data_IF_861674325071
#
_entry.id   IF_861674325071
#
_cell.length_a   1.000
_cell.length_b   1.000
_cell.length_c   1.000
_cell.angle_alpha   90.00
_cell.angle_beta   90.00
_cell.angle_gamma   90.00
#
_symmetry.space_group_name_H-M   'P 1'
#
loop_
_entity.id
_entity.type
_entity.pdbx_description
1 polymer ?
#
# COMPACT_ATOMS: atom_id res chain seq x y z
N UNK A 1 11.77 -23.58 -1.15
CA UNK A 1 12.30 -22.84 0.09
C UNK A 1 12.84 -21.79 -0.22
N UNK A 2 11.90 -20.64 -0.49
CA UNK A 2 12.32 -19.00 -1.31
C UNK A 2 13.19 -18.60 -0.20
N UNK A 3 14.93 -18.58 -0.70
CA UNK A 3 16.08 -18.20 0.00
C UNK A 3 16.14 -16.75 0.32
N UNK A 4 15.87 -15.85 1.43
CA UNK A 4 15.46 -14.67 2.19
C UNK A 4 16.83 -14.01 1.26
N UNK A 5 17.09 -13.92 0.46
CA UNK A 5 18.19 -13.14 -0.40
C UNK A 5 17.74 -11.84 -0.33
N UNK A 6 18.64 -11.02 0.10
CA UNK A 6 18.51 -9.35 -0.53
C UNK A 6 17.90 -9.05 -1.96
N UNK A 7 17.79 -9.95 -2.71
CA UNK A 7 17.66 -9.29 -4.12
C UNK A 7 15.91 -10.05 -4.21
N UNK A 8 15.63 -11.47 -3.55
CA UNK A 8 14.25 -11.69 -3.73
C UNK A 8 13.18 -11.24 -2.82
N UNK A 9 13.97 -10.25 -1.57
CA UNK A 9 13.23 -9.06 -0.89
C UNK A 9 12.55 -8.13 -1.97
N UNK A 10 13.87 -7.65 -2.75
CA UNK A 10 13.95 -6.24 -3.51
C UNK A 10 12.46 -6.62 -4.85
N UNK A 11 12.89 -7.76 -5.46
CA UNK A 11 11.97 -8.18 -6.63
C UNK A 11 10.47 -8.63 -5.74
N UNK A 12 10.56 -8.76 -4.61
CA UNK A 12 8.81 -9.11 -4.16
C UNK A 12 8.50 -7.75 -3.65
N UNK A 13 8.93 -6.71 -3.58
CA UNK A 13 9.23 -5.48 -3.38
C UNK A 13 8.72 -4.64 -4.65
N UNK A 14 9.47 -5.04 -5.55
CA UNK A 14 9.09 -4.19 -6.54
C UNK A 14 7.86 -5.10 -7.33
N UNK A 15 7.22 -6.09 -7.52
CA UNK A 15 6.32 -6.74 -7.83
C UNK A 15 5.17 -6.01 -7.27
N UNK A 16 5.07 -5.94 -6.01
CA UNK A 16 3.88 -5.31 -5.14
C UNK A 16 3.61 -3.61 -5.61
N UNK A 17 4.80 -2.61 -5.98
CA UNK A 17 4.91 -1.68 -6.57
C UNK A 17 3.90 -1.80 -7.59
N UNK A 18 4.18 -2.79 -8.80
CA UNK A 18 4.14 -2.68 -9.74
C UNK A 18 2.39 -3.10 -10.08
N UNK A 19 2.05 -3.89 -9.18
CA UNK A 19 0.56 -4.48 -8.78
C UNK A 19 -0.18 -3.02 -8.79
N UNK A 20 0.20 -2.30 -7.84
CA UNK A 20 -0.32 -0.73 -7.05
C UNK A 20 -0.46 -0.07 -8.25
N UNK A 21 0.49 0.53 -9.18
CA UNK A 21 0.60 0.77 -10.39
C UNK A 21 -0.36 1.10 -11.31
N UNK A 22 -0.18 -0.61 -11.60
CA UNK A 22 -1.13 -1.05 -12.45
C UNK A 22 -2.73 -1.54 -11.97
N UNK A 23 -3.22 -1.29 -10.75
CA UNK A 23 -4.50 -1.33 -10.22
C UNK A 23 -4.44 0.46 -10.51
N UNK A 24 -4.10 1.06 -10.57
CA UNK A 24 -4.13 2.52 -10.49
C UNK A 24 -4.22 3.00 -11.96
N UNK A 25 -3.89 2.29 -12.85
CA UNK A 25 -4.06 2.92 -14.20
C UNK A 25 -5.36 2.08 -14.84
N UNK A 26 -5.54 0.82 -14.36
CA UNK A 26 -6.85 -0.12 -14.94
C UNK A 26 -7.75 0.89 -14.52
N UNK A 27 -7.90 1.73 -13.61
CA UNK A 27 -8.92 2.25 -13.02
C UNK A 27 -9.44 3.39 -12.89
N UNK A 28 -10.54 4.26 -13.34
CA UNK A 28 -10.82 5.33 -13.80
C UNK A 28 -11.00 6.24 -12.55
N UNK A 29 -11.73 6.05 -11.32
CA UNK A 29 -11.75 6.98 -10.16
C UNK A 29 -11.31 6.26 -8.86
N UNK A 30 -11.12 7.07 -7.86
CA UNK A 30 -10.23 6.74 -6.52
C UNK A 30 -10.42 5.98 -5.90
N UNK A 31 -11.94 5.24 -5.82
CA UNK A 31 -12.49 4.08 -4.79
C UNK A 31 -12.21 3.18 -5.44
N UNK A 32 -12.37 2.88 -7.13
CA UNK A 32 -11.86 1.43 -7.71
C UNK A 32 -10.48 1.02 -7.64
N UNK A 33 -9.57 2.35 -7.94
CA UNK A 33 -8.17 2.16 -7.72
C UNK A 33 -7.80 2.03 -6.71
N UNK A 34 -8.42 2.38 -5.12
CA UNK A 34 -8.34 1.74 -3.87
C UNK A 34 -9.16 0.69 -3.67
N UNK A 35 -9.63 0.30 -4.16
CA UNK A 35 -10.53 -1.68 -4.31
C UNK A 35 -9.61 -2.60 -4.85
N UNK A 36 -9.00 -2.04 -6.23
CA UNK A 36 -7.99 -3.00 -6.67
C UNK A 36 -6.39 -3.00 -6.03
N UNK A 37 -6.37 -1.76 -5.45
CA UNK A 37 -4.72 -1.65 -4.54
C UNK A 37 -4.62 -2.56 -3.66
N UNK A 38 -6.22 -2.88 -3.14
CA UNK A 38 -6.61 -3.54 -1.84
C UNK A 38 -6.63 -4.58 -2.16
N UNK A 39 -6.87 -5.35 -3.06
CA UNK A 39 -7.22 -7.00 -3.64
C UNK A 39 -5.49 -7.39 -3.97
N UNK A 40 -4.57 -5.77 -4.84
CA UNK A 40 -3.64 -6.71 -5.19
C UNK A 40 -2.49 -6.81 -3.79
N UNK A 41 -2.76 -6.00 -2.38
CA UNK A 41 -2.10 -6.20 -1.31
C UNK A 41 -2.92 -7.42 -0.48
N UNK A 42 -3.85 -8.21 -0.46
CA UNK A 42 -4.54 -9.16 0.01
C UNK A 42 -3.61 -10.15 -1.01
N UNK A 43 -3.66 -10.71 -2.07
CA UNK A 43 -2.76 -11.11 -2.72
C UNK A 43 -1.28 -11.65 -2.40
N UNK A 44 -0.81 -10.01 -2.55
CA UNK A 44 0.83 -10.36 -2.46
C UNK A 44 1.24 -10.67 -0.85
N UNK A 45 0.67 -10.15 0.04
CA UNK A 45 0.44 -10.84 1.20
C UNK A 45 0.77 -12.40 1.47
N UNK A 46 -0.68 -12.82 0.77
CA UNK A 46 -0.87 -13.88 0.66
C UNK A 46 0.42 -15.01 0.00
N UNK A 47 1.07 -14.51 -1.06
CA UNK A 47 2.48 -14.85 -1.73
C UNK A 47 3.50 -14.81 -0.96
N UNK A 48 3.72 -13.57 -0.49
CA UNK A 48 4.99 -13.28 -0.05
C UNK A 48 4.99 -12.94 1.38
N UNK A 49 4.56 -14.01 2.41
CA UNK A 49 4.50 -14.01 4.30
C UNK A 49 5.61 -13.24 4.93
N UNK A 50 7.18 -13.98 4.09
CA UNK A 50 8.15 -13.55 4.80
C UNK A 50 8.63 -12.31 4.29
N UNK A 51 8.46 -11.95 2.93
CA UNK A 51 8.95 -10.23 2.98
C UNK A 51 7.58 -9.38 3.26
N UNK A 52 6.61 -9.70 3.26
CA UNK A 52 5.19 -8.74 4.18
C UNK A 52 5.66 -8.29 5.68
N UNK A 53 6.60 -9.57 6.24
CA UNK A 53 6.64 -8.93 7.52
C UNK A 53 8.23 -8.10 7.43
N UNK A 54 9.44 -8.21 6.48
CA UNK A 54 9.92 -7.16 6.51
C UNK A 54 9.80 -5.94 6.37
N UNK A 55 8.86 -5.77 4.90
CA UNK A 55 8.14 -4.63 4.43
C UNK A 55 7.09 -3.57 5.17
N UNK A 56 5.78 -4.30 5.77
CA UNK A 56 5.14 -3.43 7.26
C UNK A 56 6.00 -3.69 8.68
N UNK A 57 6.47 -4.73 8.66
CA UNK A 57 6.85 -5.31 10.28
C UNK A 57 7.83 -3.96 10.99
N UNK A 58 7.99 -3.95 11.80
CA UNK A 58 9.05 -3.39 12.84
C UNK A 58 10.13 -4.43 12.21
N UNK A 59 11.13 -4.27 12.05
CA UNK A 59 12.23 -5.28 11.41
C UNK A 59 12.96 -4.50 13.11
N UNK A 60 13.87 -5.60 13.36
CA UNK A 60 15.24 -4.86 14.45
C UNK A 60 16.05 -4.72 13.75
N UNK A 61 16.29 -3.28 13.64
CA UNK A 61 17.41 -2.59 12.66
C UNK A 61 19.22 -3.27 12.99
N UNK A 62 18.88 -4.20 14.06
CA UNK A 62 20.39 -5.26 14.51
C UNK A 62 20.85 -6.13 13.70
N UNK A 63 19.87 -6.73 12.74
CA UNK A 63 19.57 -8.25 11.67
C UNK A 63 19.91 -7.52 10.43
N UNK A 64 19.59 -6.05 9.84
CA UNK A 64 19.75 -5.82 8.68
C UNK A 64 19.37 -3.98 8.95
N UNK A 65 21.00 -3.65 8.92
CA UNK A 65 21.09 -2.22 8.56
C UNK A 65 20.17 -1.46 7.52
N UNK A 66 20.64 -2.14 6.45
CA UNK A 66 19.72 -1.62 5.01
C UNK A 66 18.28 -1.58 4.59
N UNK A 67 17.98 -2.33 5.62
CA UNK A 67 16.09 -3.02 5.38
C UNK A 67 15.42 -1.32 6.11
N UNK A 68 15.96 -1.12 7.11
CA UNK A 68 14.70 0.21 7.44
C UNK A 68 15.13 1.27 6.56
N UNK A 69 16.55 1.51 5.84
CA UNK A 69 16.41 2.96 5.01
C UNK A 69 15.61 2.30 4.02
N UNK A 70 15.86 1.08 3.33
CA UNK A 70 15.35 0.54 1.79
C UNK A 70 13.85 0.58 2.12
N UNK A 71 12.92 -0.07 2.87
CA UNK A 71 11.40 -0.02 3.20
C UNK A 71 11.10 1.17 3.28
N UNK A 72 11.70 2.28 4.22
CA UNK A 72 11.34 3.72 4.36
C UNK A 72 10.88 4.04 2.96
N UNK A 73 12.66 4.14 1.93
CA UNK A 73 12.88 4.66 0.47
C UNK A 73 11.49 4.28 -0.11
N UNK A 74 11.29 2.90 -0.39
CA UNK A 74 10.34 1.93 -1.00
C UNK A 74 8.95 2.99 -0.43
N UNK A 75 8.70 2.86 0.51
CA UNK A 75 7.51 3.09 0.95
C UNK A 75 6.99 4.86 0.64
N UNK A 76 8.22 5.46 0.86
CA UNK A 76 8.50 7.01 0.79
C UNK A 76 8.02 7.33 -1.03
N UNK A 77 8.36 6.19 -1.78
CA UNK A 77 8.44 6.29 -3.23
C UNK A 77 7.15 5.63 -4.20
N UNK A 78 6.31 4.65 -3.19
CA UNK A 78 5.00 3.89 -3.75
C UNK A 78 3.98 5.13 -3.12
N UNK A 79 3.91 5.63 -2.39
CA UNK A 79 2.96 7.02 -1.68
C UNK A 79 3.12 8.16 -2.57
N UNK A 80 4.50 8.59 -3.60
CA UNK A 80 4.25 9.49 -4.47
C UNK A 80 3.79 8.94 -5.41
N UNK A 81 3.88 7.89 -5.87
CA UNK A 81 3.54 7.50 -7.11
C UNK A 81 2.22 7.41 -6.86
N UNK A 82 1.20 6.74 -6.20
CA UNK A 82 -0.02 6.75 -6.11
C UNK A 82 -0.79 8.06 -5.82
N UNK A 83 -0.37 8.73 -5.23
CA UNK A 83 -0.52 10.18 -4.85
C UNK A 83 -0.67 10.72 -6.62
N UNK A 84 0.31 10.77 -7.17
CA UNK A 84 0.81 11.58 -8.02
C UNK A 84 -0.54 10.80 -9.41
N UNK A 85 -0.91 9.13 -9.51
CA UNK A 85 -1.86 9.03 -10.45
C UNK A 85 -3.10 8.87 -10.32
N UNK A 86 -3.01 9.28 -9.26
CA UNK A 86 -4.80 10.07 -8.30
C UNK A 86 -4.74 11.79 -9.25
N UNK A 87 -6.47 11.21 -10.20
CA UNK A 87 -6.43 12.78 -10.60
C UNK A 87 -6.76 13.73 -10.45
N UNK A 88 -7.39 13.70 -8.88
CA UNK A 88 -7.38 14.75 -7.63
C UNK A 88 -6.77 15.56 -7.56
N UNK A 89 -5.20 14.83 -7.52
CA UNK A 89 -3.82 15.03 -6.52
C UNK A 89 -3.67 16.96 -6.97
N UNK A 90 -4.39 17.20 -7.86
CA UNK A 90 -3.94 18.78 -7.95
C UNK A 90 -4.89 19.97 -6.86
N UNK A 91 -5.42 19.12 -5.91
CA UNK A 91 -6.08 19.93 -4.75
C UNK A 91 -5.01 19.57 -3.37
N UNK A 92 -4.60 20.19 -2.34
CA UNK A 92 -3.72 19.81 -1.47
C UNK A 92 -4.49 18.79 -0.36
N UNK A 93 -5.84 19.43 -0.11
CA UNK A 93 -6.13 18.42 0.19
C UNK A 93 -6.44 16.61 0.44
N UNK A 94 -6.55 16.75 -1.23
CA UNK A 94 -7.12 15.38 -1.62
C UNK A 94 -5.68 14.96 -1.64
N UNK A 95 -4.51 15.19 -1.50
CA UNK A 95 -3.14 14.36 -0.76
C UNK A 95 -3.20 14.55 -0.06
N UNK A 96 -3.60 14.83 0.95
CA UNK A 96 -3.41 14.88 2.31
C UNK A 96 -4.38 13.70 2.59
N UNK A 97 -5.39 13.42 2.29
CA UNK A 97 -6.67 12.20 2.06
C UNK A 97 -5.79 11.35 1.82
N UNK A 98 -5.44 10.71 0.49
CA UNK A 98 -4.74 9.89 0.00
C UNK A 98 -3.77 9.12 0.25
N UNK A 99 -2.57 10.61 1.49
CA UNK A 99 -1.28 9.83 2.31
C UNK A 99 -2.09 9.53 3.69
N UNK A 100 -2.77 10.03 3.98
CA UNK A 100 -3.41 9.44 5.05
C UNK A 100 -4.49 7.83 5.12
N UNK A 101 -4.54 7.58 3.85
CA UNK A 101 -5.33 6.40 3.84
C UNK A 101 -4.47 4.97 3.54
N UNK A 102 -3.26 5.87 2.76
CA UNK A 102 -1.91 5.37 2.83
C UNK A 102 -1.46 4.56 3.91
N UNK A 103 -0.67 5.54 4.17
CA UNK A 103 -0.25 5.47 6.05
C UNK A 103 -1.10 4.48 6.70
N UNK A 104 -2.54 5.14 7.15
CA UNK A 104 -3.55 3.85 7.52
C UNK A 104 -3.45 2.77 7.39
N UNK A 105 -3.51 2.50 5.84
CA UNK A 105 -3.31 1.45 5.19
C UNK A 105 -2.41 -0.01 5.79
N UNK A 106 -0.77 0.84 5.43
CA UNK A 106 0.23 0.63 6.16
C UNK A 106 0.16 0.08 7.82
N UNK A 107 -0.21 0.97 8.40
CA UNK A 107 -0.70 0.61 10.11
C UNK A 107 -1.55 -0.50 10.27
N UNK A 108 -2.47 -0.71 9.25
CA UNK A 108 -3.30 -1.71 9.52
C UNK A 108 -2.54 -2.71 9.39
N UNK A 109 -2.09 -3.42 8.24
CA UNK A 109 -1.41 -4.68 7.65
C UNK A 109 -0.45 -4.89 8.79
N UNK A 110 0.39 -3.61 9.25
CA UNK A 110 1.47 -4.26 10.42
C UNK A 110 0.77 -4.24 11.54
N UNK A 111 -0.52 -4.02 11.97
CA UNK A 111 -1.14 -5.04 13.27
C UNK A 111 -1.94 -6.14 12.87
N UNK A 112 -1.99 -6.01 11.79
CA UNK A 112 -2.30 -7.65 11.59
C UNK A 112 -1.25 -8.93 11.08
N UNK A 113 0.18 -8.34 10.81
CA UNK A 113 1.39 -9.22 11.05
C UNK A 113 1.84 -9.50 11.94
N UNK A 114 1.62 -8.86 12.84
CA UNK A 114 1.83 -9.38 14.28
C UNK A 114 1.53 -10.20 15.26
N UNK A 115 -0.18 -10.97 14.56
CA UNK A 115 -0.61 -11.63 15.05
C UNK A 115 -0.10 -13.04 14.58
N UNK A 116 -0.43 -14.26 15.14
CA UNK A 116 0.12 -15.30 15.30
C UNK A 116 0.01 -16.23 13.88
N UNK A 117 -1.46 -15.71 13.27
CA UNK A 117 -2.17 -15.90 11.69
C UNK A 117 -2.81 -14.63 10.78
N UNK A 118 -2.76 -14.84 9.80
CA UNK A 118 -3.18 -13.19 9.40
C UNK A 118 -4.30 -13.94 8.49
N UNK A 119 -5.18 -13.25 8.97
CA UNK A 119 -6.78 -13.17 8.30
C UNK A 119 -6.64 -12.41 7.12
N UNK A 120 -6.95 -12.81 6.26
CA UNK A 120 -6.68 -11.81 4.73
C UNK A 120 -8.23 -11.10 4.53
N UNK A 121 -9.16 -12.28 4.91
CA UNK A 121 -10.13 -11.99 4.77
C UNK A 121 -10.96 -11.03 5.79
N UNK A 122 -10.20 -10.64 7.07
CA UNK A 122 -10.32 -9.72 8.04
C UNK A 122 -9.85 -8.34 7.51
N UNK A 123 -8.50 -8.59 7.25
CA UNK A 123 -7.87 -7.59 6.70
C UNK A 123 -8.50 -6.62 5.69
N UNK A 124 -8.95 -7.80 4.62
CA UNK A 124 -9.30 -6.86 3.78
C UNK A 124 -10.89 -5.85 3.96
N UNK A 125 -11.82 -6.83 4.61
CA UNK A 125 -12.84 -5.99 5.25
C UNK A 125 -12.27 -4.77 6.14
N UNK A 126 -11.48 -4.67 6.95
CA UNK A 126 -11.30 -3.58 7.50
C UNK A 126 -10.46 -2.65 6.92
N UNK A 127 -9.47 -2.90 5.69
CA UNK A 127 -9.18 -2.04 4.49
C UNK A 127 -10.19 -1.26 3.43
N UNK A 128 -11.17 -1.98 3.38
CA UNK A 128 -12.31 -0.93 2.80
C UNK A 128 -13.05 -0.02 3.57
N UNK A 129 -12.95 -0.22 4.74
CA UNK A 129 -13.45 0.85 5.91
C UNK A 129 -12.41 2.31 5.45
N UNK A 130 -11.48 2.51 4.84
CA UNK A 130 -10.72 3.81 4.66
C UNK A 130 -11.22 3.98 3.49
N UNK A 131 -11.97 3.39 2.04
CA UNK A 131 -12.69 3.91 0.92
C UNK A 131 -13.66 5.58 1.24
N UNK A 132 -14.55 5.62 1.88
CA UNK A 132 -14.92 7.13 2.38
C UNK A 132 -14.50 8.38 2.22
N UNK A 133 -12.55 7.56 2.78
CA UNK A 133 -12.09 8.86 2.81
C UNK A 133 -11.31 9.44 2.18
N UNK A 134 -11.61 8.80 0.53
CA UNK A 134 -11.06 9.27 -0.45
C UNK A 134 -12.02 10.03 -1.10
N UNK A 135 -11.30 11.13 -1.95
CA UNK A 135 -11.48 11.93 -3.12
C UNK A 135 -12.89 11.35 -3.59
N UNK A 136 -14.21 11.62 -4.06
CA UNK A 136 -15.37 11.14 -4.67
C UNK A 136 -14.96 12.19 -6.06
N UNK A 137 -15.69 11.21 -7.80
CA UNK A 137 -15.55 12.36 -8.56
C UNK A 137 -16.46 13.33 -8.55
N UNK A 138 -17.18 13.52 -7.05
CA UNK A 138 -18.42 15.00 -7.05
C UNK A 138 -17.83 16.36 -6.57
N UNK A 139 -16.46 16.03 -6.02
CA UNK A 139 -15.61 17.13 -5.91
C UNK A 139 -15.35 18.04 -6.87
N UNK A 140 -15.19 17.39 -8.29
CA UNK A 140 -14.93 18.10 -9.44
C UNK A 140 -15.75 18.91 -10.22
N UNK A 141 -17.55 19.33 -9.87
CA UNK A 141 -18.21 19.68 -10.21
C UNK A 141 -18.49 21.04 -9.65
N UNK A 142 -18.06 21.83 -9.06
CA UNK A 142 -18.10 23.44 -8.91
C UNK A 142 -16.84 24.04 -8.75
N UNK A 143 -16.11 24.70 -9.44
CA UNK A 143 -15.99 25.91 -10.11
C UNK A 143 -15.22 26.11 -11.48
N UNK A 144 -16.49 26.68 -11.94
CA UNK A 144 -16.44 27.19 -13.65
C UNK A 144 -15.50 28.33 -13.73
#
# INVERSE_FOLDING_TARGET
MISNSPESFADAVEAWHAACKQACLENRNCLDRYGAVVAALITWLADNPAAARLYFGDCDETEHPWLSAYVRSSANDLTRSLVELNAAHNQPENKTRIEFVIGALRHLVREELRRETVDHTRLAHRLTRFAPLLPTNQNCGEHW
#
